data_IF_395646159118
#
_entry.id   IF_395646159118
#
_cell.length_a   1.000
_cell.length_b   1.000
_cell.length_c   1.000
_cell.angle_alpha   90.00
_cell.angle_beta   90.00
_cell.angle_gamma   90.00
#
_symmetry.space_group_name_H-M   'P 1'
#
loop_
_entity.id
_entity.type
_entity.pdbx_description
1 polymer ?
#
# COMPACT_ATOMS: atom_id res chain seq x y z
N UNK A 1 -8.22 -12.92 -10.64
CA UNK A 1 -7.50 -13.92 -10.67
C UNK A 1 -7.94 -14.48 -9.31
N UNK A 2 -8.83 -15.90 -8.99
CA UNK A 2 -8.84 -16.33 -7.57
C UNK A 2 -7.28 -17.62 -8.23
N UNK A 3 -6.31 -17.46 -6.91
CA UNK A 3 -5.68 -18.84 -7.09
C UNK A 3 -6.28 -19.79 -6.13
N UNK A 4 -7.14 -21.14 -6.41
CA UNK A 4 -7.18 -21.91 -6.22
C UNK A 4 -6.41 -23.27 -6.78
N UNK A 5 -5.46 -23.77 -5.26
CA UNK A 5 -5.15 -25.50 -5.23
C UNK A 5 -4.30 -25.56 -4.34
N UNK A 6 -4.51 -26.93 -2.98
CA UNK A 6 -3.62 -27.68 -2.42
C UNK A 6 -3.22 -27.06 -1.10
N UNK A 7 -3.09 -25.96 -0.46
CA UNK A 7 -3.13 -25.90 0.93
C UNK A 7 -3.73 -24.37 1.17
N UNK A 8 -4.40 -24.58 2.11
CA UNK A 8 -5.02 -23.26 2.51
C UNK A 8 -4.31 -22.21 3.61
N UNK A 9 -3.30 -21.83 2.80
CA UNK A 9 -2.74 -20.10 3.42
C UNK A 9 -4.11 -19.29 2.80
N UNK A 10 -4.59 -19.27 3.77
CA UNK A 10 -5.32 -17.72 3.73
C UNK A 10 -5.13 -16.21 3.30
N UNK A 11 -4.16 -16.15 2.17
CA UNK A 11 -3.64 -14.98 1.41
C UNK A 11 -5.00 -14.08 0.68
N UNK A 12 -5.32 -13.35 1.25
CA UNK A 12 -6.28 -12.19 0.95
C UNK A 12 -5.28 -11.46 0.16
N UNK A 13 -5.60 -11.10 -1.49
CA UNK A 13 -5.46 -9.67 -1.96
C UNK A 13 -6.24 -8.59 -1.74
N UNK A 14 -5.27 -7.56 -1.09
CA UNK A 14 -6.06 -6.62 -0.48
C UNK A 14 -6.28 -5.33 -0.98
N UNK A 15 -4.93 -4.98 -1.47
CA UNK A 15 -4.44 -3.55 -2.54
C UNK A 15 -4.51 -4.14 -3.97
N UNK A 16 -4.73 -3.50 -4.40
CA UNK A 16 -4.48 -3.29 -5.95
C UNK A 16 -5.38 -4.91 -6.93
N UNK A 17 -5.17 -5.23 -7.97
CA UNK A 17 -5.65 -6.18 -8.38
C UNK A 17 -6.46 -6.07 -9.35
N UNK A 18 -6.07 -4.78 -10.32
CA UNK A 18 -6.78 -4.60 -11.40
C UNK A 18 -5.78 -4.40 -12.56
N UNK A 19 -4.69 -5.00 -12.12
CA UNK A 19 -3.69 -4.67 -13.02
C UNK A 19 -2.66 -2.98 -12.89
N UNK A 20 -1.04 -3.32 -13.33
CA UNK A 20 -0.55 -1.93 -12.74
C UNK A 20 -1.65 -0.89 -13.44
N UNK A 21 -1.25 0.47 -13.17
CA UNK A 21 -2.00 1.46 -13.55
C UNK A 21 -1.96 2.76 -12.14
N UNK A 22 -2.23 4.03 -12.61
CA UNK A 22 -2.52 4.94 -11.30
C UNK A 22 -3.88 5.79 -10.95
N UNK A 23 -4.70 4.72 -11.11
CA UNK A 23 -6.36 4.40 -10.66
C UNK A 23 -6.20 4.09 -8.81
N UNK A 24 -7.38 4.90 -8.01
CA UNK A 24 -6.93 4.08 -7.01
C UNK A 24 -7.24 2.93 -6.52
N UNK A 25 -7.62 2.67 -7.49
CA UNK A 25 -7.84 0.74 -6.95
C UNK A 25 -6.43 -0.36 -8.11
N UNK A 26 -5.61 0.85 -8.46
CA UNK A 26 -4.33 0.20 -8.45
C UNK A 26 -3.36 0.65 -8.21
N UNK A 27 -1.97 -0.55 -8.54
CA UNK A 27 -1.00 0.21 -8.04
C UNK A 27 0.18 -0.05 -8.95
N UNK A 28 1.51 1.17 -9.24
CA UNK A 28 2.34 0.78 -9.97
C UNK A 28 3.88 0.94 -9.35
N UNK A 29 4.42 -0.54 -9.71
CA UNK A 29 5.90 -0.53 -8.86
C UNK A 29 6.08 -0.52 -7.59
N UNK A 30 4.80 -0.49 -6.13
CA UNK A 30 5.19 -0.38 -5.04
C UNK A 30 6.37 -0.86 -4.54
N UNK A 31 7.06 -0.25 -3.34
CA UNK A 31 8.60 -0.71 -2.71
C UNK A 31 8.63 -1.32 -1.76
N UNK A 32 7.44 -0.47 -1.00
CA UNK A 32 6.93 -1.12 0.66
C UNK A 32 5.78 -1.37 1.29
N UNK A 33 5.52 -1.65 2.55
CA UNK A 33 4.04 -1.58 2.77
C UNK A 33 4.55 -1.67 4.23
N UNK A 34 3.68 -1.33 5.11
CA UNK A 34 3.45 -1.58 6.74
C UNK A 34 1.88 -1.75 7.09
N UNK A 35 1.61 -2.68 8.12
CA UNK A 35 0.00 -2.70 8.82
C UNK A 35 0.41 -1.71 9.65
N UNK A 36 -0.71 -0.85 9.41
CA UNK A 36 -1.41 -0.23 10.59
C UNK A 36 -2.49 -0.65 11.76
N UNK A 37 -2.12 -1.38 12.51
CA UNK A 37 -3.02 -2.54 13.33
C UNK A 37 -4.58 -1.36 13.43
N UNK A 38 -4.12 -0.16 14.18
CA UNK A 38 -5.36 0.74 14.70
C UNK A 38 -6.42 0.29 13.58
N UNK A 39 -6.17 1.00 12.42
CA UNK A 39 -7.04 1.30 11.16
C UNK A 39 -7.23 -0.17 10.45
N UNK A 40 -6.51 -1.20 11.04
CA UNK A 40 -6.76 -2.53 10.50
C UNK A 40 -6.53 -1.96 8.69
N UNK A 41 -5.44 -1.23 8.47
CA UNK A 41 -4.95 -0.78 7.05
C UNK A 41 -3.82 -1.39 6.58
N UNK A 42 -3.38 -1.65 5.42
CA UNK A 42 -2.20 -1.79 4.87
C UNK A 42 -2.13 -0.45 4.52
N UNK A 43 -0.64 0.66 4.74
CA UNK A 43 0.17 1.47 4.29
C UNK A 43 1.19 1.26 3.37
N UNK A 44 1.53 1.61 1.93
CA UNK A 44 1.97 1.20 0.93
C UNK A 44 3.09 2.05 0.03
N UNK A 45 3.71 1.93 -0.05
CA UNK A 45 4.53 3.28 -1.32
C UNK A 45 4.30 2.34 -2.58
N UNK A 46 3.70 3.44 -3.07
CA UNK A 46 3.45 3.45 -4.43
C UNK A 46 4.10 4.17 -5.32
N UNK A 47 5.19 3.88 -5.13
CA UNK A 47 7.12 4.40 -5.97
C UNK A 47 6.51 4.97 -7.47
N UNK A 48 6.11 3.72 -7.85
CA UNK A 48 5.46 4.28 -9.76
C UNK A 48 5.12 5.30 -9.95
N UNK A 49 3.46 5.62 -8.97
CA UNK A 49 2.54 6.08 -8.88
C UNK A 49 2.91 7.61 -8.40
N UNK A 50 3.87 8.01 -7.10
CA UNK A 50 4.77 8.96 -6.50
C UNK A 50 3.68 9.56 -5.33
N UNK A 51 3.42 8.29 -4.83
CA UNK A 51 1.97 8.36 -3.31
C UNK A 51 2.22 7.64 -2.42
N UNK A 52 1.88 7.80 -1.37
CA UNK A 52 2.06 6.61 -0.11
C UNK A 52 0.31 6.31 0.15
N UNK A 53 -0.05 5.26 0.09
CA UNK A 53 -1.69 5.07 -0.07
C UNK A 53 -2.13 4.35 1.43
N UNK A 54 -3.11 4.30 1.62
CA UNK A 54 -3.60 3.79 2.94
C UNK A 54 -4.29 2.59 2.00
N UNK A 55 -4.53 1.72 2.54
CA UNK A 55 -5.66 0.00 2.13
C UNK A 55 -6.40 -0.37 3.10
N UNK A 56 -8.09 -0.33 3.57
CA UNK A 56 -8.42 -1.13 4.16
C UNK A 56 -8.37 -2.57 4.21
N UNK A 57 -8.09 -3.45 5.33
CA UNK A 57 -8.05 -5.04 5.04
C UNK A 57 -9.08 -5.32 5.00
N UNK A 58 -10.67 -4.53 5.24
CA UNK A 58 -11.77 -4.99 5.63
C UNK A 58 -12.29 -5.22 4.36
N UNK A 59 -13.09 -6.61 4.54
CA UNK A 59 -14.08 -7.13 3.05
C UNK A 59 -15.00 -6.00 2.38
N UNK A 60 -14.86 -5.81 1.31
CA UNK A 60 -15.68 -4.95 0.31
C UNK A 60 -14.77 -3.31 -0.15
N UNK A 61 -13.22 -3.14 0.51
CA UNK A 61 -12.83 -2.15 -0.41
C UNK A 61 -12.69 -2.39 -1.43
N UNK A 62 -12.54 -1.08 -2.13
CA UNK A 62 -11.92 -2.10 -3.84
C UNK A 62 -11.14 -0.29 -4.29
N UNK A 63 -10.51 0.27 -3.42
CA UNK A 63 -9.84 1.46 -3.86
C UNK A 63 -8.90 1.68 -2.79
N UNK A 64 -7.41 2.33 -2.61
CA UNK A 64 -6.91 2.77 -1.64
C UNK A 64 -6.64 4.56 -1.81
N UNK A 65 -6.82 5.23 -0.37
CA UNK A 65 -6.78 6.64 0.14
C UNK A 65 -5.57 7.16 -0.39
N UNK A 66 -5.00 8.35 -0.52
CA UNK A 66 -3.78 9.07 -0.96
C UNK A 66 -3.58 9.49 0.29
N UNK A 67 -2.54 9.35 1.20
CA UNK A 67 -2.32 9.74 2.20
C UNK A 67 -0.98 11.05 1.88
N UNK A 68 0.21 10.29 0.95
CA UNK A 68 0.92 11.42 0.52
C UNK A 68 0.94 11.14 -0.95
N UNK A 69 0.99 12.32 -1.67
CA UNK A 69 1.54 12.76 -2.49
C UNK A 69 2.88 13.06 -3.10
N UNK A 70 3.11 13.08 -4.34
CA UNK A 70 4.11 13.78 -4.91
C UNK A 70 5.88 13.76 -4.04
N UNK A 71 5.58 12.16 -4.01
CA UNK A 71 6.48 11.59 -3.41
C UNK A 71 7.24 10.13 -3.74
N UNK A 72 9.07 10.19 -4.43
CA UNK A 72 9.17 9.02 -4.50
C UNK A 72 9.96 8.06 -3.24
N UNK A 73 8.83 7.97 -2.53
CA UNK A 73 8.81 6.92 -1.76
C UNK A 73 9.68 5.77 -1.96
N UNK A 74 10.39 5.25 -0.86
CA UNK A 74 10.90 3.65 -1.29
C UNK A 74 10.79 3.04 0.34
N UNK A 75 11.27 3.48 1.67
CA UNK A 75 11.01 2.70 3.04
C UNK A 75 9.80 3.29 3.54
N UNK A 76 9.15 2.89 4.33
CA UNK A 76 8.15 3.30 5.39
C UNK A 76 8.32 3.09 6.72
N UNK A 77 8.17 3.53 7.52
CA UNK A 77 7.90 3.03 9.07
C UNK A 77 7.14 4.09 9.75
N UNK A 78 6.50 3.71 10.91
CA UNK A 78 5.36 4.23 11.75
C UNK A 78 5.93 4.16 13.15
N UNK A 79 6.01 5.06 13.70
CA UNK A 79 6.31 5.00 15.17
C UNK A 79 5.02 4.57 16.05
N UNK A 80 4.98 4.64 17.24
CA UNK A 80 4.15 4.04 18.35
C UNK A 80 2.99 5.00 18.36
N UNK A 81 3.52 6.57 18.19
CA UNK A 81 2.50 7.51 18.23
C UNK A 81 1.90 7.98 16.86
N UNK A 82 1.64 6.87 16.41
CA UNK A 82 1.45 6.48 14.60
C UNK A 82 1.95 8.08 13.68
N UNK A 83 2.82 8.15 13.51
CA UNK A 83 3.87 9.34 12.95
C UNK A 83 4.25 8.71 11.51
N UNK A 84 3.64 8.14 10.72
CA UNK A 84 4.21 7.96 9.60
C UNK A 84 5.59 8.74 8.77
N UNK A 85 6.63 7.89 8.82
CA UNK A 85 7.84 8.14 7.79
C UNK A 85 8.16 7.62 6.79
N UNK A 86 8.58 8.82 5.62
CA UNK A 86 8.24 8.18 4.26
C UNK A 86 10.24 8.31 4.06
N UNK A 87 11.18 7.80 3.80
CA UNK A 87 12.19 8.04 2.80
C UNK A 87 11.56 8.49 1.19
N UNK A 88 12.22 9.39 0.70
CA UNK A 88 12.29 9.69 -0.62
C UNK A 88 13.45 9.71 -1.35
N UNK A 89 13.82 8.64 -2.07
CA UNK A 89 14.84 8.71 -2.79
C UNK A 89 15.43 9.37 -3.89
N UNK A 90 14.43 10.16 -4.21
CA UNK A 90 14.59 11.55 -5.42
C UNK A 90 15.66 12.70 -4.71
N UNK A 91 14.39 12.87 -3.62
CA UNK A 91 15.27 14.06 -2.74
C UNK A 91 16.46 13.45 -1.65
N UNK A 92 16.41 12.40 -1.30
CA UNK A 92 17.43 12.59 -0.01
C UNK A 92 16.93 12.52 0.72
N UNK A 93 15.61 12.32 1.48
CA UNK A 93 15.05 12.90 2.68
C UNK A 93 13.90 11.76 2.84
#
# INVERSE_FOLDING_TARGET
MQLKNGDTTNGQVVAGGKGEGNELNQLYRPTDVLIDKETDSLIICDLGNRRVVRWSRRSGTTQGEILIDNIYCFGLAMDEQRYLYVSDVVKHE
#
